data_IF_419142017174
#
_entry.id   IF_419142017174
#
_cell.length_a   1.000
_cell.length_b   1.000
_cell.length_c   1.000
_cell.angle_alpha   90.00
_cell.angle_beta   90.00
_cell.angle_gamma   90.00
#
_symmetry.space_group_name_H-M   'P 1'
#
loop_
_entity.id
_entity.type
_entity.pdbx_description
1 polymer ?
#
# COMPACT_ATOMS: atom_id res chain seq x y z
N UNK A 1 6.09 20.46 -6.31
CA UNK A 1 5.99 19.44 -8.08
C UNK A 1 6.67 19.66 -9.24
N UNK A 2 7.49 19.29 -9.42
CA UNK A 2 8.17 19.64 -10.79
C UNK A 2 7.49 18.63 -11.60
N UNK A 3 6.85 18.95 -12.95
CA UNK A 3 5.73 18.22 -13.63
C UNK A 3 6.77 17.97 -15.27
N UNK A 4 6.88 17.26 -15.43
CA UNK A 4 7.55 16.64 -16.63
C UNK A 4 6.31 15.82 -17.60
N UNK A 5 6.21 16.11 -19.15
CA UNK A 5 5.36 14.93 -19.69
C UNK A 5 6.09 14.21 -20.33
N UNK A 6 6.15 12.73 -20.47
CA UNK A 6 6.42 11.99 -21.37
C UNK A 6 6.53 12.37 -23.01
N UNK A 7 7.67 11.68 -23.70
CA UNK A 7 7.44 12.14 -24.83
C UNK A 7 6.10 11.91 -25.69
N UNK A 8 5.70 10.93 -25.69
CA UNK A 8 4.08 10.45 -26.20
C UNK A 8 3.02 11.61 -25.63
N UNK A 9 3.45 13.06 -24.53
CA UNK A 9 2.20 13.58 -24.87
C UNK A 9 1.13 13.37 -23.55
N UNK A 10 1.23 12.06 -23.55
CA UNK A 10 -0.17 11.51 -22.94
C UNK A 10 -0.12 11.08 -21.53
N UNK A 11 0.98 11.07 -20.80
CA UNK A 11 1.43 10.97 -19.41
C UNK A 11 2.17 11.61 -19.03
N UNK A 12 1.94 11.86 -17.22
CA UNK A 12 2.73 12.63 -16.41
C UNK A 12 3.62 12.67 -15.71
N UNK A 13 5.04 12.78 -15.37
CA UNK A 13 6.20 12.54 -14.36
C UNK A 13 5.83 13.21 -13.40
N UNK A 14 5.69 13.02 -12.70
CA UNK A 14 5.69 13.73 -11.27
C UNK A 14 6.88 13.16 -10.29
N UNK A 15 7.75 14.28 -10.21
CA UNK A 15 8.66 13.48 -9.20
C UNK A 15 8.20 13.73 -7.67
N UNK A 16 8.31 12.73 -6.79
CA UNK A 16 7.67 12.06 -5.47
C UNK A 16 8.20 12.57 -4.45
N UNK A 17 8.97 13.10 -3.47
CA UNK A 17 9.75 12.76 -2.19
C UNK A 17 9.02 11.77 -1.53
N UNK A 18 9.87 10.55 -1.38
CA UNK A 18 9.39 9.53 -0.34
C UNK A 18 9.28 9.77 1.24
N UNK A 19 8.58 10.26 1.82
CA UNK A 19 8.05 10.71 3.20
C UNK A 19 8.69 9.73 3.92
N UNK A 20 9.88 9.88 4.63
CA UNK A 20 10.74 9.63 5.41
C UNK A 20 9.66 9.07 6.38
N UNK A 21 9.91 7.52 6.40
CA UNK A 21 8.80 7.37 8.04
C UNK A 21 9.46 7.28 8.67
N UNK A 22 9.17 7.60 9.50
CA UNK A 22 9.17 8.30 11.46
C UNK A 22 9.52 7.11 11.72
N UNK A 23 11.13 7.00 12.65
CA UNK A 23 11.34 5.85 13.23
C UNK A 23 10.10 5.25 14.22
N UNK A 24 9.23 6.14 14.69
CA UNK A 24 8.19 5.38 15.02
C UNK A 24 7.20 4.43 14.00
N UNK A 25 7.15 5.14 12.95
CA UNK A 25 6.42 4.97 12.21
C UNK A 25 6.95 3.60 11.29
N UNK A 26 8.41 3.34 11.04
CA UNK A 26 8.67 1.88 10.84
C UNK A 26 8.55 1.38 12.01
N UNK A 27 8.76 1.35 13.15
CA UNK A 27 8.81 0.13 14.68
C UNK A 27 6.94 -0.36 14.29
N UNK A 28 6.36 0.81 13.84
CA UNK A 28 4.62 0.47 13.88
C UNK A 28 4.51 -0.46 12.91
N UNK A 29 5.32 -0.60 12.05
CA UNK A 29 5.03 -1.41 10.24
C UNK A 29 5.43 -2.63 10.32
N UNK A 30 6.45 -2.62 11.13
CA UNK A 30 7.35 -3.99 10.87
C UNK A 30 6.40 -5.02 12.56
N UNK A 31 5.84 -4.53 13.42
CA UNK A 31 5.23 -4.51 14.61
C UNK A 31 4.13 -5.02 13.66
N UNK A 32 3.19 -4.41 13.40
CA UNK A 32 2.02 -4.79 12.60
C UNK A 32 2.08 -5.66 11.18
N UNK A 33 3.57 -6.03 10.80
CA UNK A 33 3.28 -7.27 9.46
C UNK A 33 4.01 -8.23 10.57
N UNK A 34 4.86 -8.22 11.42
CA UNK A 34 4.84 -9.27 12.39
C UNK A 34 3.49 -10.12 13.30
N UNK A 35 2.92 -9.12 14.04
CA UNK A 35 1.61 -9.21 14.06
C UNK A 35 0.65 -10.08 13.33
N UNK A 36 0.31 -9.41 12.04
CA UNK A 36 -0.59 -9.90 11.17
C UNK A 36 0.14 -11.26 10.82
N UNK A 37 1.26 -11.66 10.78
CA UNK A 37 1.85 -13.09 9.76
C UNK A 37 1.84 -14.22 10.97
N UNK A 38 1.93 -13.42 12.40
CA UNK A 38 1.47 -14.58 13.58
C UNK A 38 0.02 -15.17 13.34
N UNK A 39 -0.57 -14.10 13.42
CA UNK A 39 -2.30 -14.53 13.28
C UNK A 39 -2.80 -15.27 11.71
N UNK A 40 -2.14 -14.81 10.83
CA UNK A 40 -2.30 -15.80 9.39
C UNK A 40 -1.89 -16.90 9.79
N UNK A 41 -0.45 -17.31 10.31
CA UNK A 41 0.85 -19.06 10.48
C UNK A 41 -0.71 -19.72 11.75
N UNK A 42 -0.78 -18.92 12.40
CA UNK A 42 -1.45 -19.57 12.93
C UNK A 42 -2.94 -19.91 12.96
N UNK A 43 -4.07 -19.30 12.16
CA UNK A 43 -5.26 -19.79 11.77
C UNK A 43 -4.48 -20.33 10.34
N UNK A 44 -3.59 -20.37 9.54
CA UNK A 44 -3.46 -21.75 8.58
C UNK A 44 -3.40 -22.85 9.24
N UNK A 45 -2.54 -23.07 10.45
CA UNK A 45 -2.32 -24.12 11.35
C UNK A 45 -3.74 -24.68 11.73
N UNK A 46 -4.02 -24.06 12.20
CA UNK A 46 -5.56 -24.30 12.96
C UNK A 46 -6.58 -24.78 11.66
N UNK A 47 -6.80 -24.14 10.81
CA UNK A 47 -7.42 -24.80 9.68
C UNK A 47 -7.01 -26.20 8.75
N UNK A 48 -5.98 -26.31 9.33
CA UNK A 48 -5.79 -27.84 9.16
C UNK A 48 -6.74 -29.19 9.44
N UNK A 49 -7.24 -28.80 10.50
CA UNK A 49 -8.20 -29.45 11.27
C UNK A 49 -9.72 -28.72 11.23
N UNK A 50 -10.84 -29.66 10.80
CA UNK A 50 -12.27 -29.63 10.44
C UNK A 50 -12.94 -28.45 11.37
N UNK A 51 -12.27 -29.34 12.80
CA UNK A 51 -13.17 -28.09 14.17
C UNK A 51 -12.17 -27.08 14.23
N UNK A 52 -10.71 -26.87 13.97
CA UNK A 52 -9.85 -25.62 13.84
C UNK A 52 -10.09 -24.83 12.73
N UNK A 53 -10.87 -24.67 11.38
CA UNK A 53 -11.41 -24.04 10.96
C UNK A 53 -12.19 -23.08 11.05
N UNK A 54 -12.99 -22.89 12.38
CA UNK A 54 -14.15 -22.65 13.04
C UNK A 54 -13.75 -21.42 13.41
N UNK A 55 -12.22 -21.75 14.19
CA UNK A 55 -11.46 -20.72 14.79
C UNK A 55 -10.34 -19.94 14.14
N UNK A 56 -9.70 -20.94 13.10
CA UNK A 56 -8.84 -20.44 12.15
C UNK A 56 -9.20 -19.29 11.21
N UNK A 57 -10.23 -19.19 10.76
CA UNK A 57 -10.84 -18.29 9.72
C UNK A 57 -11.15 -16.77 10.09
N UNK A 58 -11.84 -16.91 11.16
CA UNK A 58 -11.88 -15.61 12.01
C UNK A 58 -10.45 -15.28 12.15
N UNK A 59 -9.37 -16.11 12.79
CA UNK A 59 -8.42 -15.42 12.75
C UNK A 59 -7.64 -14.72 12.00
N UNK A 60 -7.47 -15.43 10.47
CA UNK A 60 -7.10 -15.22 9.33
C UNK A 60 -7.45 -13.76 8.82
N UNK A 61 -9.30 -13.64 8.54
CA UNK A 61 -9.49 -12.18 8.72
C UNK A 61 -9.10 -11.55 9.48
N UNK A 62 -8.92 -11.88 10.71
CA UNK A 62 -8.84 -10.49 11.69
C UNK A 62 -6.93 -9.85 11.33
N UNK A 63 -6.33 -10.92 11.19
CA UNK A 63 -4.54 -10.70 10.80
C UNK A 63 -4.70 -9.87 9.43
N UNK A 64 -5.32 -9.84 8.21
CA UNK A 64 -5.50 -9.56 6.87
C UNK A 64 -5.02 -7.99 6.81
N UNK A 65 -5.94 -7.04 8.15
CA UNK A 65 -5.63 -5.64 7.99
C UNK A 65 -4.50 -5.37 8.77
N UNK A 66 -3.80 -5.92 9.91
CA UNK A 66 -2.12 -5.96 10.07
C UNK A 66 -1.72 -5.81 8.97
N UNK A 67 -1.13 -7.06 8.11
CA UNK A 67 -0.63 -6.71 6.76
C UNK A 67 -0.96 -5.49 6.45
N UNK A 68 -2.34 -5.36 5.48
CA UNK A 68 -2.55 -4.00 4.81
C UNK A 68 -2.31 -2.91 5.45
N UNK A 69 -2.06 -2.72 7.10
CA UNK A 69 -1.04 -1.07 7.30
C UNK A 69 0.01 -1.17 7.31
N UNK A 70 0.80 -2.51 6.98
CA UNK A 70 2.09 -2.27 6.70
C UNK A 70 2.62 -2.08 5.68
N UNK A 71 1.71 -2.22 4.34
CA UNK A 71 2.35 -2.04 3.29
C UNK A 71 2.50 -0.24 2.63
N UNK A 72 2.63 1.14 4.00
CA UNK A 72 2.96 1.43 3.62
C UNK A 72 2.88 2.34 2.25
N UNK A 73 1.32 2.91 2.39
CA UNK A 73 0.64 3.87 1.39
C UNK A 73 1.41 5.12 1.81
N UNK A 74 1.25 6.25 0.29
CA UNK A 74 1.42 7.67 0.44
C UNK A 74 0.71 8.44 -0.02
N UNK A 75 0.16 9.20 0.12
CA UNK A 75 -0.76 10.07 -0.62
C UNK A 75 -0.32 11.29 -1.11
N UNK A 76 -0.33 11.00 -2.64
CA UNK A 76 -0.12 11.97 -3.91
C UNK A 76 -1.13 12.77 -4.43
N UNK A 77 -1.06 14.26 -5.14
CA UNK A 77 -2.24 14.77 -5.94
C UNK A 77 -1.94 14.52 -7.16
N UNK A 78 -3.09 13.81 -7.87
CA UNK A 78 -3.12 13.84 -9.28
C UNK A 78 -2.83 15.08 -9.93
N UNK A 79 -1.69 15.09 -11.18
CA UNK A 79 -1.52 16.60 -11.74
C UNK A 79 -2.81 17.05 -12.68
N UNK A 80 -3.49 16.01 -13.05
CA UNK A 80 -4.46 16.38 -13.84
C UNK A 80 -6.16 16.72 -13.18
N UNK A 81 -6.18 16.49 -11.90
CA UNK A 81 -7.24 16.80 -11.39
C UNK A 81 -7.35 17.31 -10.69
N UNK A 82 -5.91 17.48 -9.74
CA UNK A 82 -5.67 17.44 -8.37
C UNK A 82 -5.90 17.14 -6.92
N UNK A 83 -6.77 15.68 -7.64
CA UNK A 83 -7.43 14.54 -6.82
C UNK A 83 -6.22 13.74 -5.88
N UNK A 84 -6.19 14.12 -4.18
CA UNK A 84 -5.23 13.11 -3.61
C UNK A 84 -6.01 11.30 -3.98
N UNK A 85 -4.66 10.99 -4.41
CA UNK A 85 -4.49 9.06 -4.72
C UNK A 85 -3.74 8.57 -3.87
N UNK A 86 -4.37 7.18 -2.97
CA UNK A 86 -3.43 7.05 -1.96
C UNK A 86 -2.34 5.60 -2.97
N UNK A 87 -1.35 5.79 -3.27
CA UNK A 87 -0.55 5.03 -3.44
C UNK A 87 0.73 4.41 -3.03
N UNK A 88 0.67 3.10 -3.20
CA UNK A 88 1.77 2.29 -2.58
C UNK A 88 2.96 3.08 -3.09
N UNK A 89 4.62 3.30 -2.05
CA UNK A 89 5.70 3.55 -1.79
C UNK A 89 6.21 3.10 -2.60
N UNK A 90 6.91 3.30 -3.69
CA UNK A 90 8.05 3.13 -4.70
C UNK A 90 7.17 2.15 -6.03
N UNK A 91 5.94 2.10 -6.24
CA UNK A 91 5.25 2.17 -7.29
C UNK A 91 5.82 3.08 -8.30
N UNK A 92 5.91 2.78 -9.85
CA UNK A 92 6.63 3.17 -11.02
C UNK A 92 5.97 4.37 -11.71
N UNK A 93 4.14 3.87 -11.68
CA UNK A 93 3.04 4.76 -12.26
C UNK A 93 2.11 4.69 -10.78
N UNK A 94 0.44 5.43 -11.61
CA UNK A 94 -0.81 5.28 -10.82
C UNK A 94 -1.61 5.51 -11.75
N UNK A 95 -2.64 4.86 -11.70
CA UNK A 95 -3.85 5.47 -12.76
C UNK A 95 -4.95 6.07 -11.64
N UNK A 96 -5.03 7.53 -12.08
CA UNK A 96 -5.84 7.85 -11.34
C UNK A 96 -7.74 7.92 -11.53
N UNK A 97 -8.20 7.22 -10.16
CA UNK A 97 -9.53 7.22 -10.15
C UNK A 97 -10.65 7.72 -10.27
N UNK A 98 -10.05 9.07 -10.56
CA UNK A 98 -11.03 10.47 -10.84
C UNK A 98 -11.17 10.87 -12.15
N UNK A 99 -9.78 10.78 -12.66
CA UNK A 99 -9.81 11.38 -14.13
C UNK A 99 -9.61 10.14 -15.32
N UNK A 100 -9.05 9.12 -14.50
CA UNK A 100 -8.56 7.46 -15.31
C UNK A 100 -7.25 7.75 -15.80
N UNK A 101 -6.86 8.95 -15.97
CA UNK A 101 -5.21 9.41 -17.04
C UNK A 101 -3.96 8.44 -16.09
N UNK A 102 -3.33 8.12 -16.78
CA UNK A 102 -2.11 7.34 -15.76
C UNK A 102 -1.33 8.26 -15.41
N UNK A 103 -0.45 8.29 -14.59
CA UNK A 103 0.93 8.96 -14.00
C UNK A 103 2.02 8.33 -13.56
N UNK A 104 3.36 8.53 -13.94
CA UNK A 104 4.54 7.97 -13.59
C UNK A 104 4.63 8.62 -12.56
N UNK A 105 5.55 8.11 -11.40
CA UNK A 105 6.04 8.08 -10.17
C UNK A 105 7.33 8.22 -10.40
N UNK A 106 8.45 9.20 -10.41
CA UNK A 106 9.72 8.91 -10.22
C UNK A 106 9.81 9.43 -8.56
N UNK A 107 10.14 8.67 -7.82
CA UNK A 107 10.60 8.16 -6.39
C UNK A 107 11.64 8.87 -6.30
N UNK A 108 12.08 10.32 -5.31
CA UNK A 108 13.12 10.62 -4.85
C UNK A 108 13.72 10.40 -3.74
#
# INVERSE_FOLDING_TARGET
MELRTTADGNSYIIEVEKKKASKKGIVARTLSFLTGSFFLVIGIILCLTIIGAIAGIPLIIFGLPFIVGSLGFQRVDCPNCNRKQTVKKGIGNFKCHSCNKNTLIEWK
#
